data_IF_148579608479
#
_entry.id   IF_148579608479
#
_cell.length_a   1.000
_cell.length_b   1.000
_cell.length_c   1.000
_cell.angle_alpha   90.00
_cell.angle_beta   90.00
_cell.angle_gamma   90.00
#
_symmetry.space_group_name_H-M   'P 1'
#
loop_
_entity.id
_entity.type
_entity.pdbx_description
1 polymer ?
#
# COMPACT_ATOMS: atom_id res chain seq x y z
N UNK A 1 -1.48 16.43 -2.71
CA UNK A 1 -2.14 15.59 -1.90
C UNK A 1 -3.15 14.87 -2.54
N UNK A 2 -2.81 14.13 -3.59
CA UNK A 2 -3.71 12.97 -4.48
C UNK A 2 -4.22 11.86 -4.04
N UNK A 3 -5.46 11.29 -3.75
CA UNK A 3 -6.11 10.19 -3.01
C UNK A 3 -6.56 9.01 -3.70
N UNK A 4 -5.95 7.80 -4.15
CA UNK A 4 -6.53 7.20 -4.79
C UNK A 4 -7.37 5.88 -4.38
N UNK A 5 -8.49 5.00 -4.32
CA UNK A 5 -8.52 3.78 -4.36
C UNK A 5 -8.13 2.73 -5.19
N UNK A 6 -7.59 1.94 -4.62
CA UNK A 6 -6.82 0.68 -5.67
C UNK A 6 -7.85 -0.57 -5.00
N UNK A 7 -7.85 -1.61 -5.25
CA UNK A 7 -8.47 -3.13 -5.46
C UNK A 7 -7.66 -4.11 -5.51
N UNK A 8 -7.04 -4.48 -4.47
CA UNK A 8 -5.86 -5.77 -4.53
C UNK A 8 -6.67 -7.03 -4.23
N UNK A 9 -6.30 -7.83 -5.04
CA UNK A 9 -6.82 -9.27 -4.70
C UNK A 9 -5.61 -10.42 -3.85
N UNK A 10 -5.77 -10.63 -2.58
CA UNK A 10 -5.34 -11.41 -1.79
C UNK A 10 -6.21 -12.68 -1.32
N UNK A 11 -5.83 -13.83 -1.65
CA UNK A 11 -6.60 -15.12 -1.28
C UNK A 11 -7.86 -15.23 -2.31
N UNK A 12 -7.87 -14.37 -3.62
CA UNK A 12 -8.91 -14.59 -4.04
C UNK A 12 -10.46 -13.69 -3.54
N UNK A 13 -9.82 -12.98 -1.98
CA UNK A 13 -10.90 -11.93 -2.02
C UNK A 13 -10.45 -10.48 -2.88
N UNK A 14 -10.99 -9.41 -3.05
CA UNK A 14 -11.41 -8.19 -3.31
C UNK A 14 -11.06 -7.34 -2.33
N UNK A 15 -9.61 -6.81 -1.75
CA UNK A 15 -9.43 -5.88 -0.70
C UNK A 15 -9.31 -4.36 -1.03
N UNK A 16 -9.92 -3.40 -0.68
CA UNK A 16 -9.86 -1.99 -1.19
C UNK A 16 -8.85 -1.43 -0.08
N UNK A 17 -7.98 -0.38 -1.06
CA UNK A 17 -7.08 0.49 -0.10
C UNK A 17 -7.48 1.60 -0.74
N UNK A 18 -7.19 2.65 0.35
CA UNK A 18 -6.84 4.03 -0.02
C UNK A 18 -5.22 3.88 -0.13
N UNK A 19 -5.10 5.48 -0.96
CA UNK A 19 -3.62 5.62 -1.54
C UNK A 19 -3.50 6.97 -1.18
N UNK A 20 -2.79 7.41 -0.53
CA UNK A 20 -2.43 9.22 -0.56
C UNK A 20 -1.06 9.12 -0.83
N UNK A 21 -1.39 9.64 -2.26
CA UNK A 21 -0.10 9.89 -2.71
C UNK A 21 0.52 11.91 -2.44
N UNK A 22 1.41 11.78 -1.41
CA UNK A 22 2.42 12.65 -1.53
C UNK A 22 3.34 12.86 -2.21
N UNK A 23 3.32 14.07 -3.04
CA UNK A 23 4.31 14.56 -3.95
C UNK A 23 5.33 15.86 -3.34
N UNK A 24 6.02 15.38 -2.39
CA UNK A 24 6.83 16.61 -1.62
C UNK A 24 7.96 16.74 -2.74
N UNK A 25 8.64 18.22 -2.59
CA UNK A 25 9.66 18.70 -4.09
C UNK A 25 10.45 18.23 -4.53
N UNK A 26 11.21 16.72 -3.78
CA UNK A 26 11.78 15.74 -4.23
C UNK A 26 11.86 14.03 -4.11
N UNK A 27 11.00 13.95 -3.49
CA UNK A 27 10.07 12.61 -3.63
C UNK A 27 8.82 12.44 -3.47
N UNK A 28 8.45 11.10 -3.85
CA UNK A 28 7.12 10.57 -3.45
C UNK A 28 6.92 9.80 -2.85
N UNK A 29 5.97 10.09 -1.71
CA UNK A 29 5.69 9.24 -0.52
C UNK A 29 4.00 8.57 -0.95
N UNK A 30 3.78 7.22 -1.15
CA UNK A 30 2.30 6.96 -0.93
C UNK A 30 2.13 6.11 0.51
N UNK A 31 1.12 6.14 0.93
CA UNK A 31 0.49 6.21 2.36
C UNK A 31 -0.69 5.27 1.93
N UNK A 32 -0.71 3.83 2.11
CA UNK A 32 -1.80 2.90 1.88
C UNK A 32 -2.35 2.47 3.53
N UNK A 33 -3.49 3.00 3.27
CA UNK A 33 -5.13 2.53 4.59
C UNK A 33 -5.73 1.38 4.05
N UNK A 34 -5.91 0.30 4.72
CA UNK A 34 -7.29 -0.19 4.51
C UNK A 34 -8.70 0.41 4.85
N UNK A 35 -9.27 0.54 3.73
CA UNK A 35 -10.78 0.80 3.38
C UNK A 35 -11.90 0.16 4.41
N UNK A 36 -11.19 -1.20 4.80
CA UNK A 36 -11.99 -1.97 5.93
C UNK A 36 -12.06 -1.20 7.43
N UNK A 37 -13.46 -1.38 7.81
CA UNK A 37 -14.14 -0.51 9.05
C UNK A 37 -12.90 -1.86 10.57
N UNK A 38 -12.38 -3.03 10.22
CA UNK A 38 -11.50 -3.61 10.55
C UNK A 38 -9.99 -3.86 10.09
N UNK A 39 -8.94 -3.63 10.66
CA UNK A 39 -7.30 -4.16 11.04
C UNK A 39 -7.76 -5.46 10.46
N UNK A 40 -6.74 -5.59 8.97
CA UNK A 40 -6.32 -6.91 8.35
C UNK A 40 -5.41 -7.57 9.18
N UNK A 41 -5.28 -8.53 9.96
CA UNK A 41 -4.33 -9.43 10.96
C UNK A 41 -3.45 -9.46 10.23
N UNK A 42 -3.16 -9.85 9.06
CA UNK A 42 -1.96 -10.00 8.37
C UNK A 42 -1.32 -8.77 7.49
N UNK A 43 -1.91 -7.29 7.79
CA UNK A 43 -1.16 -6.53 6.89
C UNK A 43 -1.47 -5.14 8.24
N UNK A 44 -0.33 -4.12 8.74
CA UNK A 44 -0.24 -3.40 9.19
C UNK A 44 -1.13 -2.71 8.75
N UNK A 45 -2.27 -1.29 9.81
CA UNK A 45 -3.15 -0.32 9.69
C UNK A 45 -2.82 0.76 8.78
N UNK A 46 -1.78 1.05 8.21
CA UNK A 46 -1.06 1.98 7.54
C UNK A 46 -0.04 1.43 6.80
N UNK A 47 0.97 1.04 5.73
CA UNK A 47 1.48 0.89 5.00
C UNK A 47 2.30 2.17 4.00
N UNK A 48 3.53 2.31 4.14
CA UNK A 48 3.91 3.77 3.40
C UNK A 48 4.97 3.50 2.43
N UNK A 49 5.40 3.40 1.67
CA UNK A 49 6.39 3.26 0.66
C UNK A 49 6.89 4.61 0.07
N UNK A 50 7.95 4.43 -0.53
CA UNK A 50 9.05 5.44 -0.88
C UNK A 50 8.99 5.37 -2.34
N UNK A 51 9.11 6.35 -3.18
CA UNK A 51 9.03 6.01 -5.03
C UNK A 51 9.42 5.12 -5.51
N UNK A 52 10.48 4.15 -4.59
CA UNK A 52 11.31 3.17 -5.50
C UNK A 52 10.20 2.21 -4.58
N UNK A 53 9.14 1.93 -4.30
CA UNK A 53 8.44 0.86 -4.02
C UNK A 53 8.87 0.09 -2.53
N UNK A 54 9.71 0.66 -1.71
CA UNK A 54 10.28 0.33 -0.98
C UNK A 54 8.91 1.15 0.56
N UNK A 55 9.02 -0.24 1.56
CA UNK A 55 8.59 -0.34 2.55
C UNK A 55 8.75 0.60 3.91
N UNK A 56 8.62 1.78 4.17
CA UNK A 56 9.08 2.57 5.09
C UNK A 56 8.67 2.52 6.53
N UNK A 57 7.83 1.67 6.82
CA UNK A 57 6.88 1.68 7.98
C UNK A 57 7.68 1.02 9.01
N UNK A 58 8.08 1.69 10.03
CA UNK A 58 8.51 1.30 11.48
C UNK A 58 8.06 -0.01 12.38
N UNK A 59 6.55 -0.54 11.87
CA UNK A 59 6.13 -1.66 11.99
C UNK A 59 6.42 -2.40 11.06
N UNK A 60 7.95 -3.08 11.26
CA UNK A 60 8.68 -4.24 10.40
C UNK A 60 7.38 -5.39 9.85
N UNK A 61 7.08 -5.31 8.51
CA UNK A 61 6.71 -7.01 8.20
C UNK A 61 7.42 -7.95 8.66
N UNK A 62 6.97 -8.68 9.39
CA UNK A 62 7.23 -9.79 10.31
C UNK A 62 7.47 -11.05 9.37
N UNK A 63 6.60 -10.74 8.70
CA UNK A 63 5.91 -12.12 7.77
C UNK A 63 6.37 -12.02 6.19
N UNK A 64 6.39 -13.28 5.58
CA UNK A 64 6.70 -13.40 4.15
C UNK A 64 5.79 -13.09 3.38
N UNK A 65 4.58 -13.41 4.09
CA UNK A 65 3.15 -13.21 3.68
C UNK A 65 2.85 -11.46 3.87
N UNK A 66 3.21 -10.66 4.38
CA UNK A 66 3.35 -9.13 4.47
C UNK A 66 3.78 -8.88 3.41
N UNK A 67 5.30 -9.28 3.21
CA UNK A 67 5.88 -8.70 2.08
C UNK A 67 5.26 -9.11 1.34
N UNK A 68 4.46 -10.10 0.64
CA UNK A 68 4.41 -10.65 -1.00
C UNK A 68 3.17 -9.66 -0.84
N UNK A 69 2.29 -9.53 0.05
CA UNK A 69 0.91 -8.63 0.18
C UNK A 69 1.17 -7.02 -0.31
N UNK A 70 2.21 -6.57 0.29
CA UNK A 70 2.85 -5.14 0.43
C UNK A 70 3.43 -4.83 -1.30
N UNK A 71 4.53 -6.19 -1.79
CA UNK A 71 4.76 -5.67 -3.22
C UNK A 71 3.39 -6.07 -3.89
N UNK A 72 2.53 -6.86 -3.71
CA UNK A 72 0.97 -6.90 -4.67
C UNK A 72 0.04 -5.05 -4.66
N UNK A 73 0.16 -4.65 -3.66
CA UNK A 73 -0.34 -3.65 -3.08
C UNK A 73 0.55 -2.76 -4.14
N UNK A 74 1.79 -2.18 -3.76
CA UNK A 74 3.13 -1.42 -4.65
C UNK A 74 2.89 -1.62 -6.46
N UNK A 75 2.80 -3.08 -6.78
CA UNK A 75 2.73 -3.38 -7.84
C UNK A 75 1.12 -2.46 -8.66
N UNK A 76 0.10 -2.84 -8.03
CA UNK A 76 -1.37 -2.23 -7.93
C UNK A 76 -1.32 -0.38 -8.49
N UNK A 77 -0.26 -0.17 -6.88
CA UNK A 77 -0.24 1.69 -6.89
C UNK A 77 0.77 2.15 -8.53
N UNK A 78 1.38 1.32 -8.78
CA UNK A 78 2.31 1.69 -9.75
C UNK A 78 1.48 1.54 -11.43
N UNK A 79 0.66 0.13 -11.33
CA UNK A 79 0.03 0.19 -12.90
C UNK A 79 -1.21 1.44 -12.85
N UNK A 80 -1.30 1.91 -11.44
CA UNK A 80 -2.82 2.91 -11.59
C UNK A 80 -2.05 4.39 -11.87
N UNK A 81 -1.14 4.42 -11.22
CA UNK A 81 -0.12 5.89 -11.27
C UNK A 81 1.08 5.94 -12.61
N UNK A 82 1.37 5.03 -12.90
CA UNK A 82 2.10 5.04 -14.18
C UNK A 82 1.58 3.78 -15.73
N UNK A 83 1.19 4.01 -16.58
CA UNK A 83 0.12 3.32 -17.45
C UNK A 83 1.21 3.46 -18.22
#
# INVERSE_FOLDING_TARGET
METTTITVYIDDKPYRFHVDIDHEAQHTTYRVSTAEEKPLDFLPDTLQYNENGQVVLEERLRTVEQEQIARLIWQEIIDKTKP
#
